data_IF_278963481684
#
_entry.id   IF_278963481684
#
_cell.length_a   1.000
_cell.length_b   1.000
_cell.length_c   1.000
_cell.angle_alpha   90.00
_cell.angle_beta   90.00
_cell.angle_gamma   90.00
#
_symmetry.space_group_name_H-M   'P 1'
#
loop_
_entity.id
_entity.type
_entity.pdbx_description
1 polymer ?
#
# COMPACT_ATOMS: atom_id res chain seq x y z
N UNK A 1 -47.07 10.93 -28.73
CA UNK A 1 -45.89 9.90 -27.74
C UNK A 1 -44.58 11.07 -27.32
N UNK A 2 -44.38 11.33 -26.18
CA UNK A 2 -43.23 12.04 -26.58
C UNK A 2 -42.31 11.71 -25.03
N UNK A 3 -41.28 11.54 -26.11
CA UNK A 3 -39.67 11.18 -25.63
C UNK A 3 -39.41 11.90 -24.18
N UNK A 4 -39.31 11.30 -23.62
CA UNK A 4 -38.35 11.81 -22.55
C UNK A 4 -37.22 12.08 -22.67
N UNK A 5 -36.69 13.69 -22.72
CA UNK A 5 -35.10 13.74 -22.26
C UNK A 5 -34.49 13.06 -20.90
N UNK A 6 -33.47 11.85 -21.29
CA UNK A 6 -33.02 11.76 -19.70
C UNK A 6 -31.85 12.85 -19.79
N UNK A 7 -30.64 13.48 -18.86
CA UNK A 7 -29.67 13.92 -18.64
C UNK A 7 -28.64 12.52 -18.86
N UNK A 8 -27.40 12.97 -19.54
CA UNK A 8 -26.09 11.98 -19.52
C UNK A 8 -25.94 11.45 -18.04
N UNK A 9 -25.37 9.88 -18.22
CA UNK A 9 -25.58 9.38 -16.93
C UNK A 9 -24.49 10.01 -15.53
N UNK A 10 -23.46 10.77 -16.90
CA UNK A 10 -22.38 11.51 -15.83
C UNK A 10 -23.26 13.06 -15.06
N UNK A 11 -23.95 13.50 -15.57
CA UNK A 11 -24.70 14.53 -14.34
C UNK A 11 -26.03 13.80 -13.87
N UNK A 12 -26.11 12.52 -13.47
CA UNK A 12 -27.09 12.03 -12.57
C UNK A 12 -26.17 11.93 -11.59
N UNK A 13 -24.88 11.20 -12.19
CA UNK A 13 -23.83 10.57 -11.00
C UNK A 13 -23.63 12.38 -10.20
N UNK A 14 -23.21 13.01 -10.40
CA UNK A 14 -23.07 14.34 -9.89
C UNK A 14 -24.07 14.72 -9.62
N UNK A 15 -25.24 15.18 -9.82
CA UNK A 15 -26.45 15.02 -9.07
C UNK A 15 -27.16 14.24 -7.99
N UNK A 16 -26.46 13.21 -8.22
CA UNK A 16 -26.97 11.95 -7.06
C UNK A 16 -25.81 12.26 -6.27
N UNK A 17 -25.11 12.50 -6.56
CA UNK A 17 -23.53 13.25 -5.26
C UNK A 17 -24.22 14.14 -4.38
N UNK A 18 -24.60 15.07 -5.40
CA UNK A 18 -24.89 16.59 -4.52
C UNK A 18 -26.13 16.43 -3.36
N UNK A 19 -26.97 15.36 -4.30
CA UNK A 19 -28.75 15.26 -3.14
C UNK A 19 -28.36 14.42 -1.85
N UNK A 20 -27.16 13.37 -1.81
CA UNK A 20 -26.59 13.01 -0.89
C UNK A 20 -26.15 13.50 0.43
N UNK A 21 -25.24 14.42 -0.10
CA UNK A 21 -24.48 15.02 0.84
C UNK A 21 -25.57 16.20 1.65
N UNK A 22 -26.60 16.84 0.82
CA UNK A 22 -27.68 17.44 1.12
C UNK A 22 -28.26 16.54 2.24
N UNK A 23 -28.92 15.51 1.79
CA UNK A 23 -29.67 14.45 2.89
C UNK A 23 -29.16 14.54 4.30
N UNK A 24 -27.76 13.91 3.85
CA UNK A 24 -26.38 13.37 5.13
C UNK A 24 -27.03 14.68 6.26
N UNK A 25 -26.24 15.92 5.67
CA UNK A 25 -26.22 17.60 6.34
C UNK A 25 -27.61 17.66 7.57
N UNK A 26 -28.59 17.17 6.49
CA UNK A 26 -30.04 17.15 7.50
C UNK A 26 -30.34 16.44 8.62
N UNK A 27 -29.68 14.97 7.97
CA UNK A 27 -29.78 14.03 9.26
C UNK A 27 -28.50 14.18 10.81
N UNK A 28 -27.81 14.88 10.32
CA UNK A 28 -26.19 15.42 11.36
C UNK A 28 -27.14 16.38 12.10
N UNK A 29 -27.70 17.10 11.42
CA UNK A 29 -28.34 18.81 12.28
C UNK A 29 -29.31 18.07 13.37
N UNK A 30 -30.19 17.45 12.72
CA UNK A 30 -31.72 16.61 13.94
C UNK A 30 -30.69 16.04 14.96
N UNK A 31 -29.86 14.97 14.53
CA UNK A 31 -29.37 14.12 15.85
C UNK A 31 -28.57 15.26 16.97
N UNK A 32 -27.87 16.20 16.20
CA UNK A 32 -26.92 17.06 17.03
C UNK A 32 -27.94 17.98 18.01
N UNK A 33 -29.28 18.22 17.79
CA UNK A 33 -30.62 19.16 18.62
C UNK A 33 -31.01 17.87 19.57
N UNK A 34 -30.97 16.91 19.54
CA UNK A 34 -31.79 15.45 20.54
C UNK A 34 -30.19 15.51 21.14
N UNK A 35 -29.05 15.11 21.47
CA UNK A 35 -28.51 15.19 22.03
C UNK A 35 -28.22 16.45 23.33
N UNK A 36 -28.42 17.70 22.47
CA UNK A 36 -28.23 18.98 23.40
C UNK A 36 -29.27 18.52 24.40
N UNK A 37 -30.53 18.07 24.19
CA UNK A 37 -31.79 18.03 25.29
C UNK A 37 -31.45 16.98 25.87
N UNK A 38 -30.61 15.90 26.03
CA UNK A 38 -30.22 14.43 26.94
C UNK A 38 -29.24 14.92 27.98
N UNK A 39 -28.12 16.22 27.37
CA UNK A 39 -27.66 16.35 28.67
C UNK A 39 -27.54 17.47 29.55
N UNK A 40 -28.77 17.86 29.63
CA UNK A 40 -28.75 18.56 30.80
C UNK A 40 -29.62 18.25 32.10
N UNK A 41 -30.14 17.12 32.08
CA UNK A 41 -30.85 16.87 32.74
C UNK A 41 -29.72 15.14 33.79
N UNK A 42 -28.78 15.23 33.69
CA UNK A 42 -28.29 14.12 34.21
C UNK A 42 -26.62 14.59 35.24
N UNK A 43 -26.50 16.21 35.15
CA UNK A 43 -24.90 16.37 35.85
C UNK A 43 -25.03 16.36 36.80
N UNK A 44 -26.42 16.58 37.72
CA UNK A 44 -26.27 16.78 38.83
C UNK A 44 -26.05 15.21 39.72
N UNK A 45 -26.04 14.36 39.28
CA UNK A 45 -26.04 12.76 39.87
C UNK A 45 -24.26 12.24 40.16
N UNK A 46 -23.50 12.82 38.94
CA UNK A 46 -22.09 12.40 38.15
C UNK A 46 -21.07 12.61 39.47
N UNK A 47 -21.40 13.77 40.25
CA UNK A 47 -20.44 14.18 40.70
C UNK A 47 -20.45 13.50 42.24
N UNK A 48 -21.57 13.26 42.88
CA UNK A 48 -21.49 12.70 44.19
C UNK A 48 -21.07 11.07 43.57
N UNK A 49 -21.68 10.42 42.60
CA UNK A 49 -21.08 8.71 42.16
C UNK A 49 -19.42 8.75 42.23
N UNK A 50 -18.55 9.95 41.33
CA UNK A 50 -17.65 10.17 41.41
C UNK A 50 -16.69 10.43 42.56
N UNK A 51 -17.25 11.15 43.26
CA UNK A 51 -16.42 11.27 44.56
C UNK A 51 -16.35 9.72 45.22
N UNK A 52 -17.71 9.55 46.06
CA UNK A 52 -17.28 7.99 45.99
C UNK A 52 -16.50 7.07 45.66
N UNK A 53 -16.59 7.16 44.39
CA UNK A 53 -15.29 6.30 43.79
C UNK A 53 -13.99 6.45 44.04
N UNK A 54 -13.83 8.09 44.19
CA UNK A 54 -12.36 8.31 44.24
C UNK A 54 -11.86 7.58 45.78
N UNK A 55 -12.93 8.19 46.76
CA UNK A 55 -12.31 7.85 47.78
C UNK A 55 -12.18 5.88 48.60
N UNK A 56 -13.23 5.50 47.70
CA UNK A 56 -13.09 4.00 47.36
C UNK A 56 -11.48 3.33 46.85
N UNK A 57 -10.89 4.06 46.17
CA UNK A 57 -9.58 3.60 45.44
C UNK A 57 -8.89 4.32 45.97
N UNK A 58 -9.03 5.03 46.68
CA UNK A 58 -7.58 5.72 47.69
C UNK A 58 -7.60 4.66 48.73
N UNK A 59 -9.22 4.46 49.35
CA UNK A 59 -9.26 3.09 50.67
C UNK A 59 -8.10 2.07 50.15
N UNK A 60 -8.50 1.64 48.78
CA UNK A 60 -7.56 0.42 48.52
C UNK A 60 -6.56 0.32 48.14
N UNK A 61 -6.06 1.52 47.75
CA UNK A 61 -4.51 1.90 47.64
C UNK A 61 -3.99 1.95 48.60
N UNK A 62 -4.44 2.65 49.67
CA UNK A 62 -3.83 2.76 51.39
C UNK A 62 -3.96 1.39 52.01
N UNK A 63 -4.72 0.73 51.44
CA UNK A 63 -4.74 -1.32 52.53
C UNK A 63 -3.47 -1.87 51.51
N UNK A 64 -3.54 -1.63 50.05
CA UNK A 64 -2.15 -2.15 49.58
C UNK A 64 -0.68 -1.78 49.59
N UNK A 65 -0.81 -0.34 50.51
CA UNK A 65 0.36 -0.03 50.68
C UNK A 65 0.91 -0.56 52.15
N UNK A 66 -0.19 -0.54 53.22
CA UNK A 66 0.33 -1.80 54.05
C UNK A 66 0.81 -2.75 54.22
N UNK A 67 0.08 -3.31 52.87
CA UNK A 67 0.50 -5.19 53.18
C UNK A 67 2.02 -5.39 52.27
N UNK A 68 2.32 -4.15 51.56
CA UNK A 68 3.64 -4.04 50.92
C UNK A 68 4.86 -4.34 51.54
N UNK A 69 4.61 -3.04 52.94
CA UNK A 69 5.57 -2.45 53.88
C UNK A 69 6.04 -3.75 54.92
N UNK A 70 4.87 -4.39 55.05
CA UNK A 70 5.28 -5.85 56.10
C UNK A 70 5.57 -7.24 55.25
N UNK A 71 5.89 -7.19 54.18
CA UNK A 71 6.32 -8.51 53.65
C UNK A 71 7.99 -8.01 53.37
N UNK A 72 9.01 -9.14 54.02
CA UNK A 72 10.24 -9.01 53.50
C UNK A 72 10.96 -9.30 52.56
N UNK A 73 11.35 -8.80 51.49
CA UNK A 73 11.84 -9.04 50.44
C UNK A 73 12.68 -10.67 50.60
N UNK A 74 12.34 -11.52 49.80
CA UNK A 74 13.26 -12.93 49.39
C UNK A 74 14.30 -13.14 49.29
N UNK A 75 15.30 -13.56 50.09
CA UNK A 75 16.68 -13.02 49.61
C UNK A 75 16.88 -13.69 48.33
N UNK A 76 17.33 -12.62 47.06
CA UNK A 76 17.79 -12.96 46.18
C UNK A 76 19.46 -13.58 46.51
N UNK A 77 19.21 -15.26 46.25
CA UNK A 77 20.28 -15.98 45.79
C UNK A 77 20.91 -15.37 44.62
N UNK A 78 22.14 -15.49 44.47
CA UNK A 78 22.33 -14.58 42.97
C UNK A 78 22.27 -15.82 41.76
N UNK A 79 21.94 -15.54 40.79
CA UNK A 79 21.55 -16.16 39.83
C UNK A 79 22.62 -16.17 38.87
N UNK A 80 23.80 -17.54 39.16
CA UNK A 80 24.35 -17.81 38.78
C UNK A 80 24.16 -18.83 37.26
N UNK A 81 24.27 -18.36 36.14
CA UNK A 81 23.77 -18.85 35.27
C UNK A 81 23.28 -18.21 34.04
N UNK A 82 23.99 -16.94 32.91
CA UNK A 82 23.14 -16.81 31.98
C UNK A 82 22.92 -18.06 30.75
N UNK A 83 21.91 -18.43 31.40
CA UNK A 83 21.17 -19.60 30.21
C UNK A 83 21.52 -18.97 28.91
N UNK A 84 22.38 -19.26 27.80
CA UNK A 84 22.41 -19.22 26.74
C UNK A 84 20.74 -19.70 25.97
N UNK A 85 19.62 -18.45 25.57
CA UNK A 85 18.46 -18.79 25.03
C UNK A 85 19.09 -19.75 23.81
N UNK A 86 18.90 -21.14 24.05
CA UNK A 86 18.75 -21.93 22.89
C UNK A 86 17.65 -21.77 22.17
N UNK A 87 18.15 -20.64 21.19
CA UNK A 87 17.24 -20.56 19.90
C UNK A 87 16.87 -21.95 19.37
N UNK A 88 15.95 -22.98 19.67
CA UNK A 88 15.07 -23.74 19.52
C UNK A 88 14.59 -23.94 18.04
N UNK A 89 14.00 -23.04 17.50
CA UNK A 89 12.41 -23.07 16.60
C UNK A 89 13.54 -22.25 15.08
N UNK A 90 12.54 -22.82 13.93
CA UNK A 90 13.43 -22.66 13.02
C UNK A 90 12.80 -21.40 12.14
N UNK A 91 11.83 -20.90 13.23
CA UNK A 91 11.08 -18.95 13.06
C UNK A 91 12.30 -18.45 13.71
N UNK A 92 12.87 -19.00 15.02
CA UNK A 92 13.98 -18.05 15.24
C UNK A 92 15.47 -17.92 14.99
N UNK A 93 15.76 -19.20 14.02
CA UNK A 93 17.06 -19.07 13.14
C UNK A 93 17.08 -18.34 11.93
N UNK A 94 15.59 -18.30 11.43
CA UNK A 94 15.63 -17.33 10.36
C UNK A 94 15.62 -15.83 11.04
N UNK A 95 14.67 -15.47 11.76
CA UNK A 95 15.05 -13.83 12.05
C UNK A 95 16.04 -13.58 12.67
N UNK A 96 16.91 -14.58 13.61
CA UNK A 96 18.61 -14.24 13.59
C UNK A 96 18.85 -14.06 12.62
N UNK A 97 19.38 -14.69 11.57
CA UNK A 97 19.95 -14.66 10.51
C UNK A 97 19.47 -13.38 9.33
N UNK A 98 18.04 -12.61 9.21
CA UNK A 98 17.57 -12.04 8.64
C UNK A 98 18.10 -10.80 8.73
N UNK A 99 17.65 -10.55 10.32
CA UNK A 99 17.66 -9.34 11.11
C UNK A 99 18.36 -8.36 10.87
N UNK A 100 19.68 -9.15 10.91
CA UNK A 100 20.85 -7.85 10.29
C UNK A 100 20.64 -7.24 9.06
N UNK A 101 19.78 -7.69 8.15
CA UNK A 101 19.38 -7.79 6.84
C UNK A 101 18.29 -6.34 6.97
N UNK A 102 17.43 -6.13 8.01
CA UNK A 102 16.47 -5.12 8.02
C UNK A 102 16.45 -4.20 8.80
N UNK A 103 16.51 -2.79 8.26
CA UNK A 103 17.09 -1.66 8.84
C UNK A 103 15.35 -1.20 9.17
N UNK A 104 15.26 0.03 10.16
CA UNK A 104 14.17 0.96 10.51
C UNK A 104 14.45 2.21 9.65
N UNK A 105 13.46 2.89 8.60
CA UNK A 105 13.79 4.00 8.27
C UNK A 105 12.58 4.86 9.02
N UNK A 106 13.20 6.92 9.20
CA UNK A 106 12.37 7.88 9.80
C UNK A 106 12.76 8.57 8.68
N UNK A 107 11.65 8.89 8.08
CA UNK A 107 11.61 9.99 6.82
C UNK A 107 10.68 10.96 7.76
N UNK A 108 11.62 12.47 7.69
CA UNK A 108 11.07 13.73 8.14
C UNK A 108 11.49 14.40 6.81
N UNK A 109 9.86 14.88 7.11
CA UNK A 109 9.40 15.62 5.75
C UNK A 109 8.19 16.45 6.50
N UNK A 110 7.92 17.67 6.22
CA UNK A 110 7.00 18.95 6.41
C UNK A 110 5.62 18.40 5.72
N UNK A 111 4.89 19.10 6.71
CA UNK A 111 3.52 19.12 5.98
C UNK A 111 3.05 20.45 6.21
N UNK A 112 1.63 21.15 5.20
CA UNK A 112 1.27 22.65 5.21
C UNK A 112 1.90 23.54 4.27
N UNK A 113 1.06 24.66 4.51
CA UNK A 113 1.54 25.63 3.71
C UNK A 113 2.54 26.80 4.27
N UNK A 114 3.45 27.28 3.20
CA UNK A 114 4.21 28.22 3.86
C UNK A 114 4.40 29.16 5.23
N UNK A 115 2.61 28.98 5.93
CA UNK A 115 2.78 29.69 7.06
C UNK A 115 2.73 28.87 8.10
N UNK A 116 2.57 27.56 7.95
CA UNK A 116 2.03 26.78 9.26
C UNK A 116 2.42 25.35 9.00
N UNK A 117 4.29 25.00 8.80
CA UNK A 117 5.04 24.10 8.73
C UNK A 117 4.92 23.22 9.42
N UNK A 118 4.20 21.75 9.80
CA UNK A 118 4.00 21.09 10.60
C UNK A 118 5.21 20.07 10.24
N UNK A 119 6.15 19.79 11.08
CA UNK A 119 7.39 18.96 11.03
C UNK A 119 6.36 17.06 11.07
N UNK A 120 6.37 16.44 9.96
CA UNK A 120 5.48 14.65 9.99
C UNK A 120 6.85 13.82 9.86
N UNK A 121 7.32 13.07 11.14
CA UNK A 121 7.51 12.00 11.56
C UNK A 121 6.52 10.91 11.03
N UNK A 122 7.77 9.76 9.93
CA UNK A 122 6.81 8.47 9.27
C UNK A 122 8.08 7.80 9.41
N UNK A 123 7.85 6.23 9.79
CA UNK A 123 8.45 5.24 10.19
C UNK A 123 8.30 4.26 9.60
N UNK A 124 8.76 3.11 9.24
CA UNK A 124 8.58 2.45 8.38
C UNK A 124 10.41 1.28 8.25
N UNK A 125 10.19 0.46 7.51
CA UNK A 125 11.30 -0.86 7.56
C UNK A 125 12.34 -0.87 6.29
N UNK A 126 13.01 -1.22 6.02
CA UNK A 126 13.77 -1.34 4.88
C UNK A 126 14.64 -2.83 4.47
N UNK A 127 14.78 -3.22 3.55
CA UNK A 127 16.45 -4.51 3.63
C UNK A 127 17.14 -4.04 2.38
N UNK A 128 18.42 -4.72 3.15
CA UNK A 128 19.41 -4.08 2.77
C UNK A 128 20.26 -5.12 1.76
N UNK A 129 20.24 -4.66 0.32
CA UNK A 129 20.29 -5.85 -0.69
C UNK A 129 21.98 -6.28 -1.50
N UNK A 130 22.66 -5.56 -0.73
CA UNK A 130 24.20 -5.53 -1.41
C UNK A 130 25.36 -4.71 -0.05
N UNK A 131 26.44 -5.19 -0.27
CA UNK A 131 27.09 -4.40 0.29
C UNK A 131 27.61 -2.85 -0.13
N UNK A 132 26.95 -2.46 -1.24
CA UNK A 132 27.42 -1.03 -1.34
C UNK A 132 26.40 0.17 -0.84
N UNK A 133 25.62 -1.11 0.32
CA UNK A 133 24.44 0.43 1.27
C UNK A 133 23.08 0.45 0.60
N UNK A 134 22.61 -0.32 -0.53
CA UNK A 134 21.43 -0.16 -1.23
C UNK A 134 20.02 -0.81 -0.26
N UNK A 135 19.31 0.12 -0.27
CA UNK A 135 17.98 -1.02 0.69
C UNK A 135 16.89 -0.73 -0.21
N UNK A 136 15.88 -1.56 -0.33
CA UNK A 136 14.51 -1.73 -0.92
C UNK A 136 13.80 -1.47 0.37
N UNK A 137 12.91 -0.45 0.32
CA UNK A 137 12.16 -0.14 1.30
C UNK A 137 10.51 0.12 0.60
N UNK A 138 9.32 0.53 0.63
CA UNK A 138 8.19 1.32 -0.14
C UNK A 138 8.48 2.14 -0.05
N UNK A 139 7.89 2.99 -1.70
CA UNK A 139 7.45 4.30 -1.74
C UNK A 139 6.81 5.62 -0.76
N UNK A 140 5.59 4.55 -0.50
CA UNK A 140 5.10 5.41 0.44
C UNK A 140 5.69 5.82 1.92
N UNK A 141 6.84 4.71 2.38
CA UNK A 141 7.99 5.33 3.47
C UNK A 141 8.68 6.51 3.35
N UNK A 142 9.36 6.73 1.86
CA UNK A 142 10.14 7.59 1.55
C UNK A 142 9.31 8.64 1.18
N UNK A 143 8.52 8.62 0.66
CA UNK A 143 7.71 9.65 -0.21
C UNK A 143 8.03 11.23 0.33
N UNK A 144 7.84 12.27 0.02
CA UNK A 144 8.10 13.90 0.34
C UNK A 144 9.24 13.90 1.45
N UNK A 145 10.31 12.96 1.77
CA UNK A 145 11.15 12.86 2.27
C UNK A 145 12.39 14.47 2.66
N UNK A 146 12.38 14.79 3.15
CA UNK A 146 13.27 15.90 3.21
C UNK A 146 15.00 15.43 3.87
N UNK A 147 14.59 14.55 4.52
CA UNK A 147 15.44 13.76 5.43
C UNK A 147 15.16 12.52 5.82
N UNK A 148 15.86 11.56 5.24
CA UNK A 148 16.18 10.08 5.58
C UNK A 148 16.96 9.78 6.69
N UNK A 149 16.84 8.97 7.75
CA UNK A 149 17.14 8.32 9.04
C UNK A 149 17.27 6.73 8.86
N UNK A 150 18.40 6.02 8.51
CA UNK A 150 18.44 4.55 8.64
C UNK A 150 19.06 3.88 9.88
N UNK A 151 18.38 3.55 10.75
CA UNK A 151 18.72 2.72 11.72
C UNK A 151 19.24 1.17 11.45
N UNK A 152 20.28 0.67 11.39
CA UNK A 152 21.02 0.02 11.35
C UNK A 152 20.86 -1.12 12.26
N UNK A 153 21.05 -2.88 12.20
CA UNK A 153 20.21 -3.72 13.46
C UNK A 153 20.97 -3.47 14.85
N UNK A 154 22.39 -2.64 14.31
CA UNK A 154 23.50 -2.46 15.94
C UNK A 154 22.73 -1.37 16.31
N UNK A 155 21.83 -0.67 16.23
CA UNK A 155 21.12 0.96 16.70
C UNK A 155 22.31 2.14 15.77
N UNK A 156 23.08 2.05 15.33
CA UNK A 156 24.17 2.81 14.10
C UNK A 156 22.73 3.54 13.28
N UNK A 157 22.91 4.83 13.44
CA UNK A 157 22.17 5.91 12.47
C UNK A 157 23.11 6.06 11.59
N UNK A 158 22.53 6.31 9.90
CA UNK A 158 22.83 6.47 8.90
C UNK A 158 21.78 7.46 8.26
N UNK A 159 22.38 8.76 7.25
CA UNK A 159 21.81 9.79 6.44
C UNK A 159 21.70 8.44 5.60
N UNK A 160 20.38 8.93 4.62
CA UNK A 160 20.11 7.66 3.19
C UNK A 160 19.76 9.07 2.40
N UNK A 161 20.12 8.51 0.72
CA UNK A 161 19.39 9.48 -0.39
C UNK A 161 18.78 8.31 -0.96
N UNK A 162 17.66 9.27 -1.44
CA UNK A 162 17.25 7.97 -2.33
C UNK A 162 17.60 8.15 -3.66
N UNK A 163 17.73 7.38 -4.69
CA UNK A 163 18.43 7.21 -5.86
C UNK A 163 17.00 6.76 -6.62
N UNK A 164 15.87 6.15 -6.54
CA UNK A 164 14.42 6.57 -7.31
C UNK A 164 13.13 6.16 -6.80
N UNK A 165 12.07 6.41 -7.00
CA UNK A 165 11.25 5.64 -6.37
C UNK A 165 9.95 5.29 -7.71
N UNK A 166 9.25 3.97 -7.34
CA UNK A 166 8.10 3.75 -7.98
C UNK A 166 7.07 3.92 -7.74
N UNK A 167 6.22 4.58 -7.42
CA UNK A 167 4.74 4.51 -7.12
C UNK A 167 3.67 3.54 -7.32
N UNK A 168 3.83 3.06 -8.62
CA UNK A 168 2.96 2.32 -9.36
C UNK A 168 3.44 0.73 -8.54
N UNK A 169 4.83 0.49 -8.13
CA UNK A 169 4.72 -1.27 -7.30
C UNK A 169 4.92 -0.91 -5.58
N UNK A 170 4.93 0.92 -5.44
CA UNK A 170 5.03 1.07 -4.28
C UNK A 170 6.38 0.81 -3.67
N UNK A 171 7.85 0.73 -4.27
CA UNK A 171 8.91 0.50 -4.34
C UNK A 171 9.72 1.52 -4.36
N UNK A 172 10.48 1.97 -3.42
CA UNK A 172 11.74 2.98 -3.32
C UNK A 172 13.14 2.09 -3.21
N UNK A 173 14.17 2.37 -3.72
CA UNK A 173 15.62 2.28 -3.98
C UNK A 173 16.12 3.22 -2.97
N UNK A 174 16.64 3.23 -2.14
CA UNK A 174 17.62 4.40 -0.76
C UNK A 174 18.87 3.97 -1.02
N UNK A 175 20.17 4.60 -0.31
CA UNK A 175 21.50 4.20 -0.34
C UNK A 175 21.99 5.00 1.12
N UNK A 176 22.75 4.49 1.70
CA UNK A 176 23.55 5.13 2.84
C UNK A 176 24.95 4.84 2.57
N UNK A 177 25.69 5.63 3.10
CA UNK A 177 27.22 5.58 2.82
C UNK A 177 27.77 4.15 3.89
N UNK A 178 28.29 3.34 3.58
CA UNK A 178 28.81 1.82 4.20
C UNK A 178 29.99 2.07 4.57
N UNK A 179 30.59 2.07 5.96
CA UNK A 179 31.86 2.58 6.52
C UNK A 179 32.07 0.90 7.09
N UNK A 180 31.27 0.19 7.48
CA UNK A 180 31.45 -0.64 8.08
C UNK A 180 30.64 -2.44 7.42
N UNK A 181 31.29 -3.76 7.04
CA UNK A 181 30.50 -4.34 6.58
C UNK A 181 29.15 -4.82 6.75
N UNK A 182 27.97 -4.53 6.33
CA UNK A 182 26.77 -4.74 6.14
C UNK A 182 26.49 -5.89 5.89
N UNK A 183 25.34 -6.97 6.14
CA UNK A 183 24.68 -8.18 5.54
C UNK A 183 23.56 -7.84 4.85
N UNK A 184 23.86 -7.78 3.32
CA UNK A 184 22.55 -8.18 2.38
C UNK A 184 21.87 -9.58 2.96
N UNK A 185 20.46 -9.42 2.66
CA UNK A 185 19.94 -10.44 2.19
C UNK A 185 20.14 -11.04 1.33
N UNK A 186 19.17 -12.35 1.17
CA UNK A 186 19.48 -13.66 -0.24
C UNK A 186 18.27 -13.38 -0.59
N UNK A 187 18.15 -13.02 -1.80
CA UNK A 187 17.09 -13.72 -2.61
C UNK A 187 16.52 -14.56 -2.55
N UNK A 188 14.94 -15.11 -2.76
CA UNK A 188 14.13 -16.12 -3.31
C UNK A 188 13.82 -16.02 -4.39
N UNK A 189 12.85 -16.90 -4.89
CA UNK A 189 12.75 -16.90 -6.15
C UNK A 189 10.45 -16.70 -5.32
N UNK A 190 10.09 -15.85 -5.53
CA UNK A 190 8.67 -15.49 -5.69
C UNK A 190 7.74 -16.58 -6.57
N UNK A 191 8.55 -16.54 -7.70
CA UNK A 191 7.84 -17.50 -8.44
C UNK A 191 7.15 -19.21 -7.99
N UNK A 192 8.09 -19.66 -7.44
CA UNK A 192 8.37 -20.84 -7.17
C UNK A 192 7.56 -21.31 -5.67
N UNK A 193 6.64 -20.07 -5.04
CA UNK A 193 6.16 -20.44 -3.73
C UNK A 193 4.84 -20.69 -3.81
N UNK A 194 4.52 -21.62 -2.64
CA UNK A 194 3.10 -22.28 -2.93
C UNK A 194 2.37 -21.97 -1.83
N UNK A 195 1.11 -21.87 -1.90
CA UNK A 195 -0.23 -21.67 -1.05
C UNK A 195 0.04 -22.89 0.02
N UNK A 196 0.37 -22.00 1.51
CA UNK A 196 0.58 -22.99 2.37
C UNK A 196 1.98 -23.07 3.04
N UNK A 197 2.57 -22.42 2.33
CA UNK A 197 4.06 -21.83 2.62
C UNK A 197 4.02 -20.95 3.44
N UNK A 198 4.97 -21.91 4.68
CA UNK A 198 5.48 -20.78 5.44
C UNK A 198 6.59 -19.86 5.83
N UNK A 199 6.19 -19.17 6.10
CA UNK A 199 6.85 -17.10 5.43
C UNK A 199 6.64 -16.74 7.19
N UNK A 200 8.25 -15.36 7.03
CA UNK A 200 8.17 -14.83 8.17
C UNK A 200 8.55 -13.49 7.95
N UNK A 201 7.32 -12.50 8.76
CA UNK A 201 7.65 -11.04 8.23
C UNK A 201 8.73 -10.56 8.97
N UNK A 202 9.75 -9.77 8.67
CA UNK A 202 10.36 -9.11 9.74
C UNK A 202 10.33 -7.37 9.12
N UNK A 203 10.30 -6.65 9.98
CA UNK A 203 10.39 -5.17 10.17
C UNK A 203 11.31 -4.85 11.00
N UNK A 204 11.94 -3.54 10.97
CA UNK A 204 12.10 -2.57 12.46
C UNK A 204 11.21 -1.37 12.73
N UNK A 205 10.35 -1.65 13.03
CA UNK A 205 9.67 -0.16 13.62
C UNK A 205 10.07 0.48 14.43
N UNK A 206 10.32 1.92 14.59
CA UNK A 206 10.20 2.85 15.43
C UNK A 206 11.95 2.64 16.60
N UNK A 207 12.59 2.31 15.29
CA UNK A 207 13.91 2.20 16.33
C UNK A 207 14.06 1.15 17.14
N UNK A 208 15.05 1.41 18.16
CA UNK A 208 15.05 0.76 19.15
C UNK A 208 13.59 0.22 19.99
N UNK A 209 12.85 0.79 20.26
CA UNK A 209 11.19 1.29 21.19
C UNK A 209 10.81 -0.36 20.97
N UNK A 210 10.79 -0.68 19.24
CA UNK A 210 9.96 -2.01 18.96
C UNK A 210 10.98 -2.85 17.91
N UNK A 211 12.25 -2.54 17.75
CA UNK A 211 13.17 -2.77 16.95
C UNK A 211 12.85 -4.03 16.70
N UNK A 212 13.15 -4.97 15.47
CA UNK A 212 12.89 -6.71 14.98
C UNK A 212 11.41 -7.27 15.22
N UNK A 213 10.48 -6.41 14.79
CA UNK A 213 9.26 -6.83 14.76
C UNK A 213 9.41 -8.15 13.65
N UNK A 214 8.61 -9.38 14.62
CA UNK A 214 8.93 -10.85 13.79
C UNK A 214 7.28 -11.34 14.00
N UNK A 215 6.46 -11.71 12.62
CA UNK A 215 5.61 -12.55 12.72
C UNK A 215 6.12 -13.50 11.64
N UNK A 216 5.02 -14.53 12.29
CA UNK A 216 5.35 -15.69 10.63
C UNK A 216 3.80 -16.49 10.59
N UNK A 217 3.39 -16.67 9.56
CA UNK A 217 2.35 -17.28 9.12
C UNK A 217 2.58 -17.83 7.67
N UNK A 218 2.11 -18.44 6.97
CA UNK A 218 1.55 -18.91 5.59
C UNK A 218 1.71 -17.87 4.40
N UNK A 219 1.77 -18.37 3.12
CA UNK A 219 1.24 -18.08 1.90
C UNK A 219 -0.49 -18.20 1.54
N UNK A 220 -1.13 -17.30 2.24
CA UNK A 220 -2.70 -17.53 1.86
C UNK A 220 -2.72 -17.23 0.58
N UNK A 221 -1.80 -16.64 -0.27
CA UNK A 221 -2.56 -16.57 -1.54
C UNK A 221 -1.62 -16.14 -2.39
N UNK A 222 -1.46 -16.44 -4.24
CA UNK A 222 -0.61 -15.83 -5.03
C UNK A 222 -1.32 -14.71 -5.85
N UNK A 223 -0.56 -14.01 -6.25
CA UNK A 223 -1.28 -13.13 -7.42
C UNK A 223 -2.56 -12.37 -7.50
N UNK A 224 -2.58 -11.56 -5.99
CA UNK A 224 -3.34 -11.27 -6.10
C UNK A 224 -3.69 -9.52 -6.15
N UNK A 225 -4.69 -9.59 -7.23
CA UNK A 225 -4.57 -8.22 -7.78
C UNK A 225 -5.51 -7.55 -7.17
N UNK A 226 -4.60 -6.60 -6.53
CA UNK A 226 -5.41 -5.01 -5.95
C UNK A 226 -5.42 -3.93 -6.40
N UNK A 227 -6.51 -3.17 -6.92
CA UNK A 227 -6.49 -1.59 -7.24
C UNK A 227 -6.80 -0.56 -5.91
N UNK A 228 -5.12 0.54 -6.06
CA UNK A 228 -5.83 1.26 -5.11
C UNK A 228 -6.76 2.56 -5.57
N UNK A 229 -6.78 3.25 -4.73
CA UNK A 229 -8.28 4.66 -5.09
C UNK A 229 -7.54 5.42 -5.97
N UNK A 230 -5.64 5.22 -6.23
CA UNK A 230 -4.99 5.93 -7.13
C UNK A 230 -5.39 5.29 -8.20
N UNK A 231 -5.87 3.98 -8.71
CA UNK A 231 -5.82 3.18 -9.90
C UNK A 231 -4.73 2.33 -10.19
N UNK A 232 -3.93 2.11 -9.18
CA UNK A 232 -2.67 1.16 -9.40
C UNK A 232 -3.04 -0.23 -9.26
N UNK A 233 -2.47 -0.90 -10.11
CA UNK A 233 -3.12 -2.65 -9.48
C UNK A 233 -1.73 -2.99 -9.46
N UNK A 234 -1.56 -3.76 -7.94
CA UNK A 234 -0.49 -4.42 -7.59
C UNK A 234 -0.78 -5.89 -7.55
N UNK A 235 0.17 -6.46 -8.08
CA UNK A 235 0.30 -8.34 -7.83
C UNK A 235 1.18 -8.50 -6.98
N UNK A 236 0.12 -8.90 -5.88
CA UNK A 236 0.90 -9.01 -4.12
C UNK A 236 0.80 -10.98 -3.76
N UNK A 237 1.94 -11.01 -3.22
CA UNK A 237 1.72 -12.33 -2.46
C UNK A 237 0.54 -11.94 -1.17
N UNK A 238 -0.51 -12.86 -0.81
CA UNK A 238 -1.30 -12.66 0.62
C UNK A 238 -0.66 -13.99 1.77
N UNK A 239 -0.36 -13.48 2.94
CA UNK A 239 -0.19 -14.04 4.03
C UNK A 239 -0.83 -13.83 5.14
N UNK A 240 -0.98 -14.22 6.34
CA UNK A 240 -1.82 -14.61 7.36
C UNK A 240 -0.51 -13.66 8.66
N UNK A 241 0.82 -14.02 7.80
CA UNK A 241 1.87 -13.20 8.72
C UNK A 241 1.39 -11.62 9.09
N UNK A 242 0.71 -11.26 10.57
CA UNK A 242 0.40 -10.01 10.79
C UNK A 242 1.48 -8.99 10.09
N UNK A 243 0.79 -7.94 9.26
CA UNK A 243 1.83 -7.07 8.50
C UNK A 243 0.71 -5.66 9.11
N UNK A 244 1.72 -4.75 9.51
CA UNK A 244 1.13 -3.61 10.47
C UNK A 244 1.96 -2.40 10.26
N UNK A 245 1.74 -1.20 10.56
CA UNK A 245 2.63 0.33 10.05
C UNK A 245 3.36 -0.29 11.07
N UNK A 246 5.10 -0.06 10.25
CA UNK A 246 6.63 -0.30 10.75
C UNK A 246 6.88 -1.22 10.13
N UNK A 247 6.13 -2.58 9.79
CA UNK A 247 6.77 -3.51 9.01
C UNK A 247 6.68 -3.19 7.62
N UNK A 248 6.19 -2.43 7.09
CA UNK A 248 6.01 -1.80 5.83
C UNK A 248 7.45 -1.64 5.10
N UNK A 249 7.73 -1.80 4.21
CA UNK A 249 9.31 -2.43 3.20
C UNK A 249 10.17 -3.17 4.15
N UNK A 250 9.51 -3.67 5.08
CA UNK A 250 10.83 -4.89 5.55
C UNK A 250 10.62 -5.95 5.01
N UNK A 251 11.60 -6.98 5.19
CA UNK A 251 11.24 -8.47 4.62
C UNK A 251 10.00 -9.66 4.69
N UNK A 252 9.47 -10.23 3.66
CA UNK A 252 8.93 -11.30 3.80
C UNK A 252 10.41 -12.61 3.86
N UNK A 253 10.02 -13.30 4.33
CA UNK A 253 11.20 -14.24 3.92
C UNK A 253 10.67 -16.17 4.39
N UNK A 254 11.31 -16.59 3.68
CA UNK A 254 11.10 -18.25 3.76
C UNK A 254 11.93 -18.72 4.52
N UNK A 255 11.54 -20.05 5.26
CA UNK A 255 12.11 -20.88 6.02
C UNK A 255 13.70 -21.06 5.84
N UNK A 256 13.93 -20.29 4.85
CA UNK A 256 15.53 -20.87 4.56
C UNK A 256 16.33 -19.24 4.72
N UNK A 257 15.25 -18.21 5.00
CA UNK A 257 16.17 -17.05 5.36
C UNK A 257 15.97 -16.20 4.11
N UNK A 258 16.04 -16.77 2.83
CA UNK A 258 15.46 -15.89 1.76
C UNK A 258 14.33 -14.83 1.18
N UNK A 259 14.78 -13.94 1.02
CA UNK A 259 13.69 -12.97 0.39
C UNK A 259 12.90 -13.17 -0.78
N UNK A 260 11.36 -13.47 -0.28
CA UNK A 260 10.05 -13.62 -1.22
C UNK A 260 9.43 -12.61 -1.59
N UNK A 261 9.53 -11.40 -0.17
CA UNK A 261 9.02 -10.30 -0.92
C UNK A 261 9.09 -9.12 0.09
N UNK A 262 8.38 -7.57 -0.25
CA UNK A 262 8.73 -6.75 0.81
C UNK A 262 7.44 -6.42 1.00
N UNK A 263 7.30 -6.18 2.31
CA UNK A 263 6.11 -5.96 3.21
C UNK A 263 5.54 -4.55 2.89
N UNK A 264 3.87 -4.57 3.04
CA UNK A 264 3.17 -3.51 2.34
C UNK A 264 1.93 -3.22 3.14
N UNK A 265 1.59 -2.15 4.02
CA UNK A 265 0.43 -1.92 4.19
C UNK A 265 -0.57 -1.17 3.70
N UNK A 266 0.18 -0.31 2.22
CA UNK A 266 -0.98 0.43 1.41
C UNK A 266 -1.94 -0.13 1.24
N UNK A 267 -2.40 -1.49 1.17
CA UNK A 267 -3.69 -1.98 0.46
C UNK A 267 -4.01 -2.82 1.55
N UNK A 268 -3.87 -2.56 2.77
CA UNK A 268 -4.83 -3.02 4.00
C UNK A 268 -6.57 -2.67 3.66
N UNK A 269 -6.64 -3.63 3.34
CA UNK A 269 -8.28 -3.30 3.32
C UNK A 269 -9.09 -2.88 4.69
N UNK A 270 -9.52 -1.77 4.77
CA UNK A 270 -10.80 -1.70 5.82
C UNK A 270 -11.61 -2.55 6.63
N UNK A 271 -11.14 -3.20 7.31
CA UNK A 271 -12.28 -4.32 7.95
C UNK A 271 -12.15 -5.62 7.46
N UNK A 272 -10.97 -5.65 7.01
CA UNK A 272 -10.08 -7.64 7.22
C UNK A 272 -9.35 -7.55 8.01
N UNK A 273 -8.75 -8.16 8.79
CA UNK A 273 -8.30 -8.24 9.96
C UNK A 273 -7.60 -9.97 9.62
N UNK A 274 -6.12 -9.92 9.65
CA UNK A 274 -5.27 -11.12 9.50
C UNK A 274 -5.43 -11.46 7.85
N UNK A 275 -5.46 -10.30 6.57
CA UNK A 275 -4.62 -10.01 5.32
C UNK A 275 -3.42 -9.50 5.45
N UNK A 276 -2.58 -9.99 5.59
CA UNK A 276 -0.83 -9.01 5.04
C UNK A 276 -1.01 -9.30 3.76
N UNK A 277 0.07 -8.60 2.60
CA UNK A 277 0.24 -8.19 1.96
C UNK A 277 1.49 -7.75 1.28
N UNK A 278 2.47 -8.62 0.65
CA UNK A 278 4.06 -8.29 0.38
C UNK A 278 3.98 -8.32 -0.89
N UNK A 279 5.25 -7.87 -1.56
CA UNK A 279 5.32 -7.35 -3.57
C UNK A 279 6.42 -8.63 -3.67
N UNK A 280 5.91 -9.51 -4.65
CA UNK A 280 6.78 -10.42 -5.09
C UNK A 280 8.21 -9.93 -5.34
N UNK A 281 9.45 -10.95 -4.78
CA UNK A 281 10.86 -10.67 -5.22
C UNK A 281 11.04 -10.13 -6.12
N UNK A 282 10.83 -11.37 -7.21
CA UNK A 282 11.12 -11.13 -8.47
C UNK A 282 10.69 -10.07 -9.28
N UNK A 283 9.62 -9.64 -8.74
CA UNK A 283 9.43 -7.93 -9.02
C UNK A 283 10.13 -7.05 -8.52
N UNK A 284 11.01 -7.46 -7.32
CA UNK A 284 11.59 -6.22 -6.65
C UNK A 284 12.90 -6.43 -7.37
N UNK A 285 13.49 -7.28 -7.88
CA UNK A 285 14.57 -7.38 -8.67
C UNK A 285 14.80 -6.93 -10.01
N UNK A 286 13.54 -6.69 -10.60
CA UNK A 286 13.08 -5.91 -11.76
C UNK A 286 13.18 -4.40 -11.86
N UNK A 287 12.44 -4.37 -10.43
CA UNK A 287 11.98 -2.51 -10.45
C UNK A 287 13.63 -1.77 -9.92
N UNK A 288 14.20 -2.67 -8.87
CA UNK A 288 15.30 -2.06 -8.34
C UNK A 288 16.76 -1.85 -9.34
N UNK A 289 16.91 -3.54 -10.39
CA UNK A 289 17.42 -3.01 -11.41
C UNK A 289 17.62 -1.88 -11.97
N UNK A 290 16.29 -1.84 -12.92
CA UNK A 290 15.79 -0.56 -13.62
C UNK A 290 16.32 1.04 -12.50
N UNK A 291 15.68 1.16 -11.66
CA UNK A 291 16.01 2.53 -10.71
C UNK A 291 17.30 2.31 -10.37
N UNK A 292 18.49 1.46 -10.31
CA UNK A 292 20.08 1.55 -10.56
C UNK A 292 20.67 1.95 -11.52
N UNK A 293 19.72 1.28 -13.14
CA UNK A 293 20.06 1.86 -13.96
C UNK A 293 20.34 3.15 -14.77
N UNK A 294 18.73 3.52 -14.33
CA UNK A 294 18.43 4.45 -15.16
C UNK A 294 17.77 5.49 -14.10
N UNK A 295 18.28 5.54 -12.86
CA UNK A 295 17.39 6.16 -11.65
C UNK A 295 15.65 6.51 -11.01
N UNK A 296 15.17 5.61 -12.20
CA UNK A 296 13.60 5.39 -12.60
C UNK A 296 13.00 3.89 -13.33
N UNK A 297 12.36 3.74 -13.02
CA UNK A 297 11.39 2.40 -13.83
C UNK A 297 11.16 2.47 -15.21
N UNK A 298 11.43 1.78 -16.14
CA UNK A 298 11.18 1.84 -17.46
C UNK A 298 10.18 1.32 -17.84
N UNK A 299 8.98 1.68 -18.11
CA UNK A 299 7.55 1.25 -18.75
C UNK A 299 7.73 1.71 -19.76
N UNK A 300 6.45 0.74 -20.80
CA UNK A 300 6.53 0.82 -22.21
C UNK A 300 4.73 1.78 -22.01
N UNK A 301 4.79 2.77 -22.61
CA UNK A 301 3.31 3.92 -22.26
C UNK A 301 2.59 3.64 -23.44
N UNK A 302 1.33 3.78 -23.49
CA UNK A 302 0.87 3.31 -24.74
C UNK A 302 0.03 5.32 -24.81
N UNK A 303 0.63 6.51 -23.50
CA UNK A 303 0.05 7.75 -23.85
C UNK A 303 -1.58 7.95 -23.64
N UNK A 304 -2.11 7.18 -22.35
CA UNK A 304 -3.58 7.58 -22.27
C UNK A 304 -3.82 8.01 -20.97
N UNK A 305 -5.18 8.39 -21.08
CA UNK A 305 -5.77 8.30 -19.86
C UNK A 305 -6.65 7.26 -19.72
N UNK A 306 -7.01 6.51 -18.84
CA UNK A 306 -7.99 5.91 -18.14
C UNK A 306 -8.74 7.20 -17.64
N UNK A 307 -10.31 7.03 -18.39
CA UNK A 307 -11.39 7.81 -18.16
C UNK A 307 -12.70 7.30 -17.68
N UNK A 308 -12.77 6.18 -17.59
CA UNK A 308 -13.70 5.10 -17.35
C UNK A 308 -13.98 3.54 -17.91
N UNK A 309 -14.46 3.17 -17.20
CA UNK A 309 -14.99 1.78 -17.78
C UNK A 309 -16.72 1.65 -17.70
N UNK A 310 -16.65 0.40 -19.40
CA UNK A 310 -17.66 0.34 -19.49
C UNK A 310 -18.13 -1.37 -19.17
N UNK A 311 -19.02 -1.76 -18.23
CA UNK A 311 -19.51 -3.14 -18.20
C UNK A 311 -20.19 -3.96 -19.11
N UNK A 312 -20.53 -5.26 -18.91
CA UNK A 312 -21.63 -5.96 -19.83
C UNK A 312 -22.80 -5.82 -20.16
N UNK A 313 -23.24 -4.64 -18.52
CA UNK A 313 -24.66 -4.53 -18.48
C UNK A 313 -24.67 -2.95 -19.40
N UNK A 314 -23.82 -2.13 -18.67
CA UNK A 314 -24.01 -0.93 -19.75
C UNK A 314 -23.18 -0.91 -21.49
N UNK A 315 -22.61 -1.77 -21.90
CA UNK A 315 -22.45 -2.44 -23.21
C UNK A 315 -24.09 -2.90 -23.82
N UNK A 316 -24.95 -4.07 -23.27
CA UNK A 316 -25.97 -4.10 -23.15
C UNK A 316 -26.84 -3.35 -23.14
N UNK A 317 -27.20 -1.94 -22.47
CA UNK A 317 -28.24 -0.65 -21.96
C UNK A 317 -28.09 0.23 -23.46
N UNK A 318 -26.71 0.50 -23.91
CA UNK A 318 -26.22 1.01 -24.89
C UNK A 318 -26.42 0.63 -26.17
N UNK A 319 -26.09 -0.48 -26.43
CA UNK A 319 -26.05 -1.35 -27.35
C UNK A 319 -24.69 -1.11 -28.08
N UNK A 320 -23.81 -1.72 -27.58
CA UNK A 320 -22.39 -0.75 -27.92
C UNK A 320 -21.85 -2.00 -28.99
N UNK A 321 -21.39 -1.85 -29.51
CA UNK A 321 -20.85 -3.53 -30.27
C UNK A 321 -19.33 -4.17 -29.96
N UNK A 322 -19.95 -4.16 -28.55
CA UNK A 322 -18.99 -4.75 -27.55
C UNK A 322 -19.36 -5.00 -26.42
N UNK A 323 -18.29 -6.42 -25.64
CA UNK A 323 -19.32 -7.00 -24.27
C UNK A 323 -19.08 -5.81 -23.15
N UNK A 324 -17.38 -5.32 -23.14
CA UNK A 324 -17.25 -4.66 -21.95
C UNK A 324 -16.01 -3.77 -22.95
N UNK A 325 -15.59 -2.63 -21.83
CA UNK A 325 -14.29 -1.86 -22.73
C UNK A 325 -13.70 -0.87 -21.52
N UNK A 326 -12.36 -0.37 -21.72
CA UNK A 326 -12.10 0.92 -21.00
C UNK A 326 -12.15 1.93 -22.28
N UNK A 327 -13.01 3.05 -21.31
CA UNK A 327 -13.24 4.62 -21.98
C UNK A 327 -12.08 5.11 -21.54
N UNK A 328 -11.07 5.96 -22.80
CA UNK A 328 -9.28 6.26 -22.51
C UNK A 328 -9.71 8.05 -23.08
N UNK A 329 -8.90 8.66 -22.75
CA UNK A 329 -8.63 9.66 -23.45
C UNK A 329 -6.80 9.74 -24.09
N UNK A 330 -6.07 10.16 -24.84
CA UNK A 330 -5.03 10.23 -25.22
C UNK A 330 -4.23 11.47 -25.07
N UNK A 331 -3.16 11.14 -24.15
CA UNK A 331 -2.28 11.90 -23.88
C UNK A 331 -1.82 13.38 -24.97
N UNK A 332 -2.15 14.34 -24.81
CA UNK A 332 -1.30 15.28 -26.52
C UNK A 332 0.19 15.07 -26.50
N UNK A 333 0.48 14.77 -27.75
CA UNK A 333 1.67 14.40 -28.43
C UNK A 333 2.14 12.78 -27.98
N UNK A 334 1.43 12.13 -27.05
CA UNK A 334 1.48 11.13 -26.72
C UNK A 334 1.62 10.31 -27.86
N UNK A 335 2.07 8.67 -27.58
CA UNK A 335 1.22 7.57 -29.00
C UNK A 335 0.57 7.29 -29.14
N UNK A 336 -0.57 7.54 -28.51
CA UNK A 336 -1.78 6.89 -28.57
C UNK A 336 -2.54 8.24 -29.32
N UNK A 337 -2.32 9.79 -29.47
CA UNK A 337 -2.46 10.43 -30.11
C UNK A 337 -2.01 10.44 -31.00
N UNK A 338 -0.42 10.24 -31.71
CA UNK A 338 -0.09 10.75 -32.54
C UNK A 338 -0.82 9.00 -33.67
N UNK A 339 -1.15 8.33 -33.02
CA UNK A 339 -1.80 7.09 -33.84
C UNK A 339 -3.68 7.41 -34.07
N UNK A 340 -3.77 8.44 -33.92
CA UNK A 340 -5.26 9.23 -33.87
C UNK A 340 -6.54 8.31 -32.98
N UNK A 341 -5.56 7.85 -32.08
CA UNK A 341 -6.75 8.09 -30.70
C UNK A 341 -7.79 9.18 -30.36
N UNK A 342 -8.87 9.25 -30.03
CA UNK A 342 -9.59 10.21 -29.67
C UNK A 342 -10.09 9.95 -28.17
N UNK A 343 -10.56 11.13 -27.82
CA UNK A 343 -11.40 11.36 -26.06
C UNK A 343 -12.13 10.43 -26.75
N UNK A 344 -12.57 9.54 -25.40
CA UNK A 344 -14.18 8.68 -25.45
C UNK A 344 -14.01 7.42 -26.14
N UNK A 345 -12.75 7.43 -27.17
CA UNK A 345 -12.42 5.96 -27.62
C UNK A 345 -12.60 4.59 -26.59
N UNK A 346 -13.42 3.58 -26.74
CA UNK A 346 -13.72 2.27 -25.89
C UNK A 346 -12.81 1.33 -26.33
N UNK A 347 -11.65 1.00 -25.96
CA UNK A 347 -10.69 0.06 -25.76
C UNK A 347 -11.57 -1.13 -25.53
N UNK A 348 -11.87 -1.94 -26.76
CA UNK A 348 -12.16 -3.65 -26.39
C UNK A 348 -11.28 -4.29 -26.54
N UNK A 349 -10.19 -4.66 -27.24
CA UNK A 349 -9.17 -5.77 -27.17
C UNK A 349 -7.83 -5.04 -27.21
N UNK A 350 -6.59 -5.45 -26.90
CA UNK A 350 -4.76 -5.03 -26.87
C UNK A 350 -4.44 -6.40 -27.48
N UNK A 351 -3.70 -6.80 -28.77
CA UNK A 351 -3.60 -7.88 -29.68
C UNK A 351 -4.13 -8.89 -29.72
N UNK A 352 -5.70 -8.69 -30.42
CA UNK A 352 -6.62 -9.97 -29.77
C UNK A 352 -6.82 -9.94 -28.14
N UNK A 353 -6.19 -9.99 -27.26
CA UNK A 353 -7.05 -10.57 -25.97
C UNK A 353 -7.92 -9.45 -25.62
N UNK A 354 -8.97 -9.87 -25.16
CA UNK A 354 -10.16 -9.06 -24.65
C UNK A 354 -9.92 -7.83 -23.59
N UNK A 355 -10.54 -6.98 -23.25
CA UNK A 355 -10.03 -6.00 -22.01
C UNK A 355 -12.24 -5.55 -21.66
N UNK A 356 -11.94 -6.21 -20.29
CA UNK A 356 -13.11 -6.33 -19.41
C UNK A 356 -13.05 -4.92 -18.48
N UNK A 357 -11.74 -4.52 -18.06
CA UNK A 357 -11.54 -3.58 -16.98
C UNK A 357 -10.10 -2.71 -16.81
N UNK A 358 -10.01 -1.90 -16.27
CA UNK A 358 -8.81 -0.90 -16.76
C UNK A 358 -7.59 -1.26 -15.87
N UNK A 359 -7.79 -2.58 -14.84
CA UNK A 359 -6.58 -3.21 -14.66
C UNK A 359 -5.76 -4.18 -15.79
N UNK A 360 -6.93 -4.77 -16.14
CA UNK A 360 -6.60 -5.59 -17.50
C UNK A 360 -5.58 -4.82 -18.70
N UNK A 361 -6.14 -4.19 -18.81
CA UNK A 361 -5.62 -2.94 -19.77
C UNK A 361 -4.13 -2.33 -19.52
N UNK A 362 -3.99 -2.05 -18.43
CA UNK A 362 -3.00 -1.75 -17.55
C UNK A 362 -1.45 -3.18 -17.20
N UNK A 363 -1.90 -4.10 -17.24
CA UNK A 363 -1.57 -4.79 -17.11
C UNK A 363 -0.52 -5.69 -18.86
N UNK A 364 -1.51 -5.91 -19.13
CA UNK A 364 -1.63 -6.12 -21.06
C UNK A 364 -0.36 -5.23 -21.62
N UNK A 365 -0.20 -3.72 -21.21
CA UNK A 365 0.48 -2.60 -21.63
C UNK A 365 2.08 -3.39 -21.17
N UNK A 366 1.71 -3.43 -19.58
CA UNK A 366 3.16 -3.88 -19.23
C UNK A 366 3.82 -4.91 -19.04
N UNK A 367 3.32 -5.62 -19.77
CA UNK A 367 3.56 -7.17 -20.27
C UNK A 367 4.19 -7.03 -22.06
N UNK A 368 3.88 -6.17 -22.30
CA UNK A 368 4.83 -5.40 -23.46
C UNK A 368 6.26 -4.97 -23.63
N UNK A 369 6.93 -4.55 -24.18
CA UNK A 369 8.48 -3.62 -24.52
C UNK A 369 8.35 -2.53 -24.83
N UNK A 370 9.07 -1.75 -24.36
CA UNK A 370 9.22 -0.41 -24.95
C UNK A 370 9.63 -0.42 -26.59
N UNK A 371 9.41 0.08 -27.24
CA UNK A 371 9.10 0.27 -28.93
C UNK A 371 8.35 -0.87 -29.21
N UNK A 372 7.81 -1.76 -28.70
CA UNK A 372 6.70 -2.67 -29.30
C UNK A 372 5.53 -1.84 -30.11
N UNK A 373 5.07 -2.38 -31.22
CA UNK A 373 4.03 -2.21 -31.64
C UNK A 373 2.61 -3.03 -31.34
N UNK A 374 1.73 -2.56 -30.32
CA UNK A 374 0.28 -2.94 -30.27
C UNK A 374 -0.82 -2.66 -31.12
N UNK A 375 -1.71 -3.79 -31.26
CA UNK A 375 -3.01 -3.67 -31.97
C UNK A 375 -4.22 -3.31 -31.05
N UNK A 376 -5.05 -2.66 -31.27
CA UNK A 376 -5.57 -2.08 -30.13
C UNK A 376 -6.96 -2.47 -30.98
N UNK A 377 -8.55 -2.83 -30.84
CA UNK A 377 -9.29 -2.68 -31.10
C UNK A 377 -10.02 -1.66 -30.36
N UNK A 378 -10.99 -1.07 -30.72
CA UNK A 378 -12.00 0.52 -29.97
C UNK A 378 -13.22 0.40 -30.91
N UNK A 379 -13.81 1.34 -30.06
CA UNK A 379 -15.47 1.65 -30.54
C UNK A 379 -15.07 2.96 -30.15
N UNK A 380 -15.67 4.00 -31.46
CA UNK A 380 -15.46 4.72 -31.84
C UNK A 380 -16.78 6.00 -31.50
N UNK A 381 -17.48 6.43 -30.44
CA UNK A 381 -18.76 7.12 -30.57
C UNK A 381 -19.14 7.95 -31.78
N UNK A 382 -20.47 8.47 -32.11
CA UNK A 382 -20.35 9.74 -33.15
C UNK A 382 -20.41 11.16 -32.30
N UNK A 383 -19.84 11.80 -33.08
CA UNK A 383 -19.91 13.02 -32.30
C UNK A 383 -21.27 13.83 -32.44
N UNK A 384 -22.10 13.54 -33.20
CA UNK A 384 -23.39 13.93 -33.42
C UNK A 384 -24.90 12.99 -33.01
N UNK A 385 -25.69 13.21 -32.50
CA UNK A 385 -26.45 12.29 -32.39
C UNK A 385 -27.31 11.29 -33.82
N UNK A 386 -26.85 11.61 -34.52
CA UNK A 386 -27.15 10.77 -36.23
C UNK A 386 -25.98 10.34 -36.68
N UNK A 387 -24.55 9.84 -35.91
CA UNK A 387 -23.82 9.36 -36.01
C UNK A 387 -23.62 7.51 -35.97
N UNK A 388 -23.22 6.70 -37.18
CA UNK A 388 -22.75 5.64 -36.60
C UNK A 388 -21.79 5.40 -35.17
N UNK A 389 -21.71 4.14 -34.94
CA UNK A 389 -20.58 3.52 -34.00
C UNK A 389 -19.67 3.16 -34.84
N UNK A 390 -17.99 3.36 -34.90
CA UNK A 390 -17.30 3.08 -35.68
C UNK A 390 -16.10 1.65 -34.91
N UNK A 391 -16.34 0.70 -35.72
CA UNK A 391 -15.53 -0.24 -34.81
C UNK A 391 -14.28 0.09 -35.70
N UNK A 392 -13.06 0.27 -34.59
CA UNK A 392 -11.16 0.83 -35.60
C UNK A 392 -10.42 -0.09 -34.92
N UNK A 393 -9.32 -0.53 -35.75
CA UNK A 393 -8.31 -1.18 -35.45
C UNK A 393 -6.74 -0.31 -35.67
N UNK A 394 -5.93 0.20 -34.36
CA UNK A 394 -4.89 0.80 -34.67
C UNK A 394 -4.41 0.58 -34.03
N UNK A 395 -2.66 0.90 -34.82
CA UNK A 395 -1.61 0.33 -33.77
C UNK A 395 -0.70 1.29 -33.30
N UNK A 396 -0.39 0.79 -32.35
CA UNK A 396 0.16 2.24 -31.35
C UNK A 396 2.30 1.22 -30.89
N UNK A 397 2.64 2.37 -31.22
CA UNK A 397 4.37 1.97 -31.06
C UNK A 397 4.36 2.22 -29.41
N UNK A 398 4.58 1.47 -28.52
CA UNK A 398 4.55 2.35 -27.03
C UNK A 398 6.18 2.68 -26.89
N UNK A 399 6.07 3.84 -26.46
CA UNK A 399 6.81 4.76 -25.99
C UNK A 399 7.38 4.38 -24.57
N UNK A 400 8.52 5.49 -23.74
CA UNK A 400 8.96 5.15 -22.53
C UNK A 400 8.71 6.25 -21.32
#
# INVERSE_FOLDING_TARGET
MRKAKYPSFFIWKILNSIIKDHALENIIASYRKDEQMVSRRNVVNRQAVRGILYFLIFFCVGLSAVAIFNHKPPSSKPIAGQEQIVVSGTISKVAAQVSPSVVGITNLSSDGDVFNQRKVETTGSGVIIDNQGHIVSNNHVVKNAQRLIVTLADGTEKEARIIGTDPRTDLALIKIKVERKVTPVQYGDSDKLVVGEEVVAIGNPLGLRFARSVTAGIVSGLNRLLTTEEGFTFRLIQTDAAINPGNSGGALVNLQGQLVGINTVKIAAEGFEGMGFSIPSNQVKIVIEDIKKHGRVLRPLMGIKIIGEISGDEARYFNLPVSSGVVIEPTAGGPADKAGIKRYDIVSSLDGEKIENASQLQDLIFNKKIGQVVKLQLVRLPRTQVGQMEVKSIKIKLDK
#
